data_IF_521031390723
#
_entry.id   IF_521031390723
#
_cell.length_a   1.000
_cell.length_b   1.000
_cell.length_c   1.000
_cell.angle_alpha   90.00
_cell.angle_beta   90.00
_cell.angle_gamma   90.00
#
_symmetry.space_group_name_H-M   'P 1'
#
loop_
_entity.id
_entity.type
_entity.pdbx_description
1 polymer ?
#
# COMPACT_ATOMS: atom_id res chain seq x y z
N UNK A 1 10.42 16.61 24.95
CA UNK A 1 9.06 16.67 24.42
C UNK A 1 9.19 16.29 22.62
N UNK A 2 8.60 15.76 22.18
CA UNK A 2 8.34 15.58 21.00
C UNK A 2 7.07 15.50 20.20
N UNK A 3 7.23 17.31 19.72
CA UNK A 3 5.33 17.62 19.49
C UNK A 3 5.10 16.99 18.12
N UNK A 4 4.34 15.87 18.63
CA UNK A 4 3.45 14.98 17.36
C UNK A 4 3.52 16.03 16.19
N UNK A 5 3.65 15.78 14.57
CA UNK A 5 3.52 16.30 14.11
C UNK A 5 1.49 16.48 13.74
N UNK A 6 1.28 17.96 13.51
CA UNK A 6 -0.07 18.60 13.43
C UNK A 6 -0.22 17.92 11.84
N UNK A 7 -1.17 17.22 11.85
CA UNK A 7 -1.83 16.76 10.46
C UNK A 7 -2.56 17.49 10.54
N UNK A 8 -2.90 18.30 9.01
CA UNK A 8 -4.34 18.86 8.74
C UNK A 8 -5.07 17.83 8.73
N UNK A 9 -6.57 18.18 8.36
CA UNK A 9 -8.17 17.75 8.38
C UNK A 9 -8.35 16.96 6.94
N UNK A 10 -8.67 16.07 6.47
CA UNK A 10 -9.00 15.62 5.37
C UNK A 10 -10.61 15.55 4.93
N UNK A 11 -10.85 15.69 3.55
CA UNK A 11 -12.52 16.08 3.22
C UNK A 11 -12.39 15.12 2.29
N UNK A 12 -13.67 14.15 2.64
CA UNK A 12 -13.90 13.49 1.66
C UNK A 12 -14.75 13.84 0.27
N UNK A 13 -14.14 13.33 -0.83
CA UNK A 13 -14.22 14.29 -2.02
C UNK A 13 -15.60 13.15 -3.00
N UNK A 14 -15.34 11.98 -2.90
CA UNK A 14 -16.39 10.78 -3.75
C UNK A 14 -16.20 9.79 -2.63
N UNK A 15 -17.40 8.61 -2.51
CA UNK A 15 -16.69 7.53 -2.06
C UNK A 15 -16.48 6.49 -2.85
N UNK A 16 -16.00 6.96 -4.24
CA UNK A 16 -15.51 5.98 -5.33
C UNK A 16 -13.93 6.57 -6.04
N UNK A 17 -13.21 5.99 -6.25
CA UNK A 17 -12.24 6.46 -7.16
C UNK A 17 -12.27 7.30 -8.70
N UNK A 18 -11.44 8.30 -8.67
CA UNK A 18 -12.08 8.83 -9.47
C UNK A 18 -11.53 8.28 -10.65
N UNK A 19 -11.89 8.05 -11.66
CA UNK A 19 -11.47 7.07 -13.03
C UNK A 19 -11.07 7.79 -13.85
N UNK A 20 -11.03 9.33 -13.83
CA UNK A 20 -10.02 9.85 -14.60
C UNK A 20 -8.83 10.61 -13.94
N UNK A 21 -8.88 10.20 -12.38
CA UNK A 21 -7.18 10.60 -12.25
C UNK A 21 -6.39 9.49 -12.16
N UNK A 22 -6.26 8.29 -12.78
CA UNK A 22 -6.00 7.24 -13.14
C UNK A 22 -4.65 7.56 -14.39
N UNK A 23 -3.46 7.10 -13.54
CA UNK A 23 -2.12 7.16 -14.72
C UNK A 23 -2.02 5.35 -14.75
N UNK A 24 -1.60 4.95 -16.09
CA UNK A 24 -0.57 3.48 -16.32
C UNK A 24 0.03 3.56 -16.91
N UNK A 25 0.86 2.26 -16.87
CA UNK A 25 2.16 2.10 -17.38
C UNK A 25 2.76 0.70 -17.12
N UNK A 26 3.57 0.06 -18.26
CA UNK A 26 4.20 -1.18 -17.96
C UNK A 26 3.33 -1.47 -19.06
N UNK A 27 3.41 -3.00 -18.89
CA UNK A 27 2.99 -3.66 -20.27
C UNK A 27 1.93 -3.87 -20.00
N UNK A 28 1.26 -3.53 -20.97
CA UNK A 28 -0.43 -3.30 -21.45
C UNK A 28 -0.52 -5.14 -21.53
N UNK A 29 -1.96 -5.15 -21.16
CA UNK A 29 -2.54 -6.34 -20.97
C UNK A 29 -2.68 -7.50 -20.08
N UNK A 30 -1.32 -7.19 -19.48
CA UNK A 30 -0.67 -8.20 -17.99
C UNK A 30 -2.15 -8.01 -16.92
N UNK A 31 -1.99 -8.82 -15.94
CA UNK A 31 -2.41 -8.34 -14.70
C UNK A 31 -2.07 -7.45 -14.03
N UNK A 32 -2.95 -6.97 -13.81
CA UNK A 32 -2.87 -5.22 -12.88
C UNK A 32 -2.02 -5.38 -11.38
N UNK A 33 -1.09 -4.40 -11.38
CA UNK A 33 -0.55 -4.06 -10.43
C UNK A 33 -0.73 -2.60 -9.99
N UNK A 34 -1.80 -2.34 -8.52
CA UNK A 34 -1.84 -1.62 -8.19
C UNK A 34 -1.28 -0.29 -7.20
N UNK A 35 -1.23 1.11 -7.65
CA UNK A 35 -0.11 1.36 -6.78
C UNK A 35 -1.07 3.06 -5.86
N UNK A 36 -0.68 2.84 -4.78
CA UNK A 36 -1.44 4.03 -3.70
C UNK A 36 -0.09 4.75 -2.71
N UNK A 37 -0.40 5.91 -3.39
CA UNK A 37 0.15 7.18 -3.14
C UNK A 37 0.31 7.23 -1.97
N UNK A 38 1.05 7.86 -0.85
CA UNK A 38 1.28 8.39 0.03
C UNK A 38 0.20 9.92 0.73
N UNK A 39 0.04 9.87 1.83
CA UNK A 39 -0.60 11.11 2.25
C UNK A 39 -0.12 12.79 1.81
N UNK A 40 -1.07 13.20 1.05
CA UNK A 40 -0.68 14.75 1.02
C UNK A 40 -0.18 14.55 -0.74
N UNK A 41 -0.49 13.65 -1.34
CA UNK A 41 0.60 13.21 -3.09
C UNK A 41 -0.77 12.97 -4.03
N UNK A 42 -0.74 11.80 -5.30
CA UNK A 42 -1.84 12.05 -6.16
C UNK A 42 -1.38 10.93 -6.69
N UNK A 43 -2.40 10.79 -7.74
CA UNK A 43 -1.10 9.07 -8.49
C UNK A 43 -0.50 9.19 -9.16
N UNK A 44 0.25 10.23 -9.64
CA UNK A 44 1.81 10.89 -10.54
C UNK A 44 2.45 10.53 -9.54
N UNK A 45 2.64 10.24 -8.41
CA UNK A 45 3.75 9.80 -7.20
C UNK A 45 4.36 8.41 -7.41
N UNK A 46 3.79 7.33 -7.70
CA UNK A 46 4.18 6.39 -7.24
C UNK A 46 4.05 5.93 -8.96
N UNK A 47 3.68 6.57 -10.13
CA UNK A 47 3.34 5.81 -11.41
C UNK A 47 5.43 6.73 -11.97
N UNK A 48 5.48 7.35 -10.98
CA UNK A 48 6.99 7.96 -11.53
C UNK A 48 8.17 6.73 -11.72
N UNK A 49 7.50 5.50 -10.46
CA UNK A 49 8.52 4.82 -10.23
C UNK A 49 8.66 3.02 -11.75
N UNK A 50 7.20 3.43 -12.40
CA UNK A 50 6.74 2.62 -13.32
C UNK A 50 8.31 2.13 -14.00
N UNK A 51 9.15 3.06 -14.46
CA UNK A 51 10.58 2.95 -15.10
C UNK A 51 11.10 2.01 -14.66
N UNK A 52 11.48 1.73 -13.36
CA UNK A 52 12.04 0.94 -12.45
C UNK A 52 11.58 -0.41 -12.02
N UNK A 53 10.57 -0.57 -12.55
CA UNK A 53 9.73 -1.54 -12.22
C UNK A 53 9.72 -2.62 -13.03
N UNK A 54 9.49 -3.82 -13.04
CA UNK A 54 9.74 -4.84 -14.01
C UNK A 54 8.80 -4.87 -15.37
N UNK A 55 8.43 -5.12 -16.21
CA UNK A 55 7.53 -4.46 -17.44
C UNK A 55 6.82 -5.98 -17.91
N UNK A 56 6.59 -6.64 -16.49
CA UNK A 56 5.73 -7.98 -16.31
C UNK A 56 4.60 -7.63 -16.24
N UNK A 57 3.88 -6.39 -15.18
CA UNK A 57 2.57 -6.18 -15.12
C UNK A 57 2.04 -4.69 -16.02
N UNK A 58 0.97 -4.43 -15.88
CA UNK A 58 0.63 -3.34 -15.99
C UNK A 58 0.57 -2.63 -14.79
N UNK A 59 1.07 -1.47 -14.61
CA UNK A 59 1.19 -0.76 -13.29
C UNK A 59 -0.54 0.37 -13.33
N UNK A 60 -1.14 0.36 -12.55
CA UNK A 60 -2.13 1.43 -11.92
C UNK A 60 -2.00 2.06 -10.70
N UNK A 61 -1.56 3.47 -11.04
CA UNK A 61 -1.40 4.56 -9.90
C UNK A 61 -3.57 5.49 -10.12
N UNK A 62 -4.17 4.75 -8.72
CA UNK A 62 -5.25 5.33 -8.73
C UNK A 62 -4.50 6.81 -7.40
N UNK A 63 -5.70 7.64 -7.23
CA UNK A 63 -6.00 9.21 -6.05
C UNK A 63 -6.80 8.45 -5.04
N UNK A 64 -6.40 8.92 -4.01
CA UNK A 64 -7.08 8.69 -2.51
C UNK A 64 -8.38 9.34 -2.86
N UNK A 65 -9.57 9.14 -2.34
CA UNK A 65 -10.88 9.51 -2.18
C UNK A 65 -10.78 10.86 -1.00
N UNK A 66 -10.06 11.30 -0.53
CA UNK A 66 -10.00 12.71 0.64
C UNK A 66 -9.11 13.43 -0.10
N UNK A 67 -9.38 14.41 -0.17
CA UNK A 67 -8.54 15.64 -0.03
C UNK A 67 -7.82 16.36 1.14
N UNK A 68 -6.38 16.24 1.15
CA UNK A 68 -5.82 16.73 2.04
C UNK A 68 -4.83 18.21 1.24
N UNK A 69 -4.57 19.29 2.38
CA UNK A 69 -4.00 20.16 1.39
C UNK A 69 -4.30 20.85 -0.16
N UNK A 70 -3.08 20.34 -0.90
CA UNK A 70 -3.01 20.72 -2.16
C UNK A 70 -3.32 19.20 -2.93
N UNK A 71 -2.94 18.04 -1.88
CA UNK A 71 -3.08 16.65 -2.69
C UNK A 71 -3.97 15.78 -2.22
N UNK A 72 -3.94 14.41 -1.97
CA UNK A 72 -4.71 13.54 -1.45
C UNK A 72 -4.69 12.52 -0.41
N UNK A 73 -5.18 12.55 0.30
CA UNK A 73 -5.40 11.15 1.47
C UNK A 73 -6.41 9.51 0.85
N UNK A 74 -5.81 8.72 1.91
CA UNK A 74 -6.92 7.44 1.52
C UNK A 74 -7.49 7.55 3.45
N UNK A 75 -7.18 8.42 4.03
CA UNK A 75 -7.50 8.79 5.25
C UNK A 75 -7.01 9.62 6.04
N UNK A 76 -7.74 9.75 7.29
CA UNK A 76 -7.37 11.40 7.97
C UNK A 76 -5.89 10.66 8.92
N UNK A 77 -5.29 11.28 9.51
CA UNK A 77 -4.17 11.20 10.50
C UNK A 77 -4.26 11.69 12.05
N UNK A 78 -3.71 11.63 13.30
CA UNK A 78 -3.21 10.07 13.04
C UNK A 78 -4.56 8.60 13.27
N UNK A 79 -4.19 7.90 12.74
CA UNK A 79 -5.08 6.75 12.60
C UNK A 79 -5.75 6.80 14.22
N UNK A 80 -7.19 6.23 14.48
CA UNK A 80 -7.42 6.48 15.52
C UNK A 80 -8.30 5.18 15.85
N UNK A 81 -7.61 3.83 16.87
CA UNK A 81 -8.22 2.62 16.55
C UNK A 81 -9.76 2.35 17.13
N UNK A 82 -10.38 3.24 17.25
CA UNK A 82 -11.94 3.55 17.49
C UNK A 82 -12.66 3.97 16.92
N UNK A 83 -12.02 4.50 15.28
CA UNK A 83 -12.74 5.16 14.16
C UNK A 83 -12.18 4.67 12.98
N UNK A 84 -12.22 3.84 12.84
CA UNK A 84 -12.13 2.89 11.27
C UNK A 84 -12.48 3.41 9.71
N UNK A 85 -13.39 4.22 9.84
CA UNK A 85 -14.63 4.89 8.90
C UNK A 85 -13.80 5.43 7.81
N UNK A 86 -12.60 5.63 8.14
CA UNK A 86 -11.61 6.67 6.63
C UNK A 86 -11.35 5.81 6.26
N UNK A 87 -10.69 4.66 6.52
CA UNK A 87 -9.49 3.93 6.10
C UNK A 87 -10.39 2.55 5.39
N UNK A 88 -11.43 1.94 5.84
CA UNK A 88 -12.65 1.08 5.43
C UNK A 88 -13.58 1.98 4.42
N UNK A 89 -13.56 3.07 4.43
CA UNK A 89 -14.43 4.06 3.45
C UNK A 89 -13.39 3.18 1.94
N UNK A 90 -11.85 3.86 2.22
CA UNK A 90 -10.73 3.80 1.01
C UNK A 90 -10.82 2.51 0.88
N UNK A 91 -10.81 1.62 1.84
CA UNK A 91 -10.54 0.23 1.22
C UNK A 91 -11.80 -0.30 0.22
N UNK A 92 -13.01 0.10 0.70
CA UNK A 92 -14.51 -0.26 -0.14
C UNK A 92 -14.34 0.22 -1.48
N UNK A 93 -14.04 1.85 -1.61
CA UNK A 93 -13.50 2.64 -2.75
C UNK A 93 -12.28 1.64 -3.89
N UNK A 94 -11.63 1.30 -3.19
CA UNK A 94 -10.49 0.63 -3.93
C UNK A 94 -10.72 -1.14 -4.32
N UNK A 95 -11.59 -1.63 -3.67
CA UNK A 95 -12.12 -2.87 -3.68
C UNK A 95 -13.16 -2.86 -5.33
N UNK A 96 -14.17 -1.83 -4.89
CA UNK A 96 -15.22 -1.53 -5.98
C UNK A 96 -14.72 -1.09 -7.36
N UNK A 97 -13.32 -0.40 -7.39
CA UNK A 97 -12.33 -0.40 -8.51
C UNK A 97 -12.06 -1.26 -8.83
N UNK A 98 -11.19 -2.54 -7.92
CA UNK A 98 -10.80 -4.03 -8.58
C UNK A 98 -11.92 -4.78 -9.13
N UNK A 99 -12.60 -4.60 -8.26
CA UNK A 99 -14.12 -5.51 -9.28
C UNK A 99 -14.45 -5.05 -10.67
N UNK A 100 -14.02 -3.93 -10.59
CA UNK A 100 -14.68 -3.18 -12.07
C UNK A 100 -13.87 -3.52 -13.14
N UNK A 101 -12.74 -3.87 -12.89
CA UNK A 101 -11.50 -4.13 -13.82
C UNK A 101 -11.26 -5.40 -14.58
N UNK A 102 -11.45 -4.88 -15.74
CA UNK A 102 -11.85 -6.43 -17.13
C UNK A 102 -10.58 -7.62 -16.83
N UNK A 103 -9.36 -6.77 -16.34
CA UNK A 103 -8.26 -8.10 -16.40
C UNK A 103 -8.14 -7.95 -14.29
N UNK A 104 -7.30 -9.43 -14.24
CA UNK A 104 -6.87 -9.57 -12.52
C UNK A 104 -6.20 -8.07 -11.93
N UNK A 105 -6.34 -7.92 -10.81
CA UNK A 105 -5.79 -7.48 -9.80
C UNK A 105 -5.27 -8.03 -9.25
N UNK A 106 -3.77 -8.23 -9.09
CA UNK A 106 -3.24 -9.39 -8.99
C UNK A 106 -2.08 -8.94 -7.34
N UNK A 107 -2.31 -7.65 -7.33
CA UNK A 107 -1.09 -6.99 -6.64
C UNK A 107 -1.13 -5.55 -6.39
N UNK A 108 -0.64 -5.50 -5.20
CA UNK A 108 -1.18 -3.49 -5.16
C UNK A 108 0.62 -2.98 -3.97
N UNK A 109 1.32 -2.08 -4.17
CA UNK A 109 1.93 -1.06 -3.90
C UNK A 109 1.61 -0.01 -3.06
N UNK A 110 1.97 0.30 -1.74
CA UNK A 110 1.59 1.24 -1.58
C UNK A 110 2.71 2.11 -0.68
N UNK A 111 2.73 3.25 -0.87
CA UNK A 111 3.82 4.34 0.01
C UNK A 111 2.82 4.70 1.03
N UNK A 112 3.05 4.48 2.39
CA UNK A 112 2.95 5.38 3.61
C UNK A 112 1.59 5.34 4.00
N UNK A 113 0.62 5.78 3.73
CA UNK A 113 -0.79 5.89 3.76
C UNK A 113 -1.47 4.72 2.83
N UNK A 114 -0.99 4.56 1.24
CA UNK A 114 -1.39 4.02 0.28
C UNK A 114 -0.33 2.22 0.77
N UNK A 115 0.56 2.36 1.74
CA UNK A 115 0.89 1.25 2.38
C UNK A 115 0.48 -0.03 3.70
N UNK A 116 -0.65 1.39 4.28
CA UNK A 116 -1.43 1.40 5.12
C UNK A 116 -2.60 0.38 4.20
N UNK A 117 -3.13 1.21 3.47
CA UNK A 117 -4.56 0.57 2.92
C UNK A 117 -4.38 -0.77 2.21
N UNK A 118 -3.02 -1.23 1.39
CA UNK A 118 -2.52 -2.11 0.99
C UNK A 118 -3.19 -3.24 1.91
N UNK A 119 -2.34 -3.60 3.07
CA UNK A 119 -2.47 -4.15 4.12
C UNK A 119 -4.13 -4.36 4.72
N UNK A 120 -5.01 -3.03 4.95
CA UNK A 120 -6.13 -3.07 4.92
C UNK A 120 -6.98 -3.91 4.09
N UNK A 121 -6.62 -3.92 2.82
CA UNK A 121 -7.00 -4.92 1.49
C UNK A 121 -7.11 -5.94 1.57
N UNK A 122 -6.34 -6.69 2.27
CA UNK A 122 -5.10 -7.88 2.76
C UNK A 122 -6.52 -8.49 4.09
N UNK A 123 -6.76 -7.47 5.02
CA UNK A 123 -7.46 -8.17 6.61
C UNK A 123 -8.99 -7.67 6.03
N UNK A 124 -9.20 -7.34 4.93
CA UNK A 124 -10.59 -7.25 4.78
C UNK A 124 -10.80 -8.60 3.80
N UNK A 125 -9.95 -8.50 3.19
CA UNK A 125 -9.78 -9.94 2.30
C UNK A 125 -8.90 -10.70 2.25
N UNK A 126 -8.37 -12.01 2.14
CA UNK A 126 -7.15 -12.33 2.78
C UNK A 126 -6.63 -12.52 1.13
N UNK A 127 -7.66 -12.81 0.07
CA UNK A 127 -7.48 -13.55 -1.08
C UNK A 127 -7.51 -12.44 -2.25
N UNK A 128 -7.96 -11.40 -1.66
CA UNK A 128 -8.14 -9.87 -3.19
C UNK A 128 -7.04 -9.69 -3.76
N UNK A 129 -5.94 -9.76 -3.37
CA UNK A 129 -4.72 -9.70 -3.88
C UNK A 129 -3.64 -10.98 -3.31
N UNK A 130 -2.88 -11.53 -4.49
CA UNK A 130 -2.23 -12.44 -4.55
C UNK A 130 -0.66 -11.88 -3.64
N UNK A 131 -0.23 -10.46 -3.84
CA UNK A 131 1.27 -9.90 -2.87
C UNK A 131 0.92 -8.75 -2.50
N UNK A 132 1.41 -7.96 -1.45
CA UNK A 132 1.61 -6.64 -1.50
C UNK A 132 3.24 -6.21 -1.04
N UNK A 133 3.31 -5.13 -1.31
CA UNK A 133 4.80 -4.47 -1.70
C UNK A 133 4.04 -3.13 -0.51
N UNK A 134 4.49 -3.07 0.59
CA UNK A 134 3.98 -2.18 1.49
C UNK A 134 5.82 -1.48 1.84
N UNK A 135 5.68 0.00 1.39
CA UNK A 135 6.53 0.85 1.67
C UNK A 135 6.22 2.02 2.57
N UNK A 136 6.84 1.80 3.52
CA UNK A 136 7.40 2.54 5.01
C UNK A 136 5.68 2.58 5.35
N UNK A 137 4.92 1.57 5.17
CA UNK A 137 3.14 2.00 5.48
C UNK A 137 2.65 0.92 7.11
N UNK A 138 1.84 1.15 7.69
CA UNK A 138 1.79 0.12 8.67
C UNK A 138 0.38 -0.90 8.81
N UNK A 139 0.07 -1.03 9.45
CA UNK A 139 -1.70 -2.00 9.88
C UNK A 139 -2.17 -0.58 10.48
N UNK A 140 -3.83 -1.27 10.14
CA UNK A 140 -4.46 -0.05 11.23
C UNK A 140 -4.49 -0.55 12.57
N UNK A 141 -4.38 0.30 13.70
CA UNK A 141 -3.70 -0.08 15.11
C UNK A 141 -5.07 -0.91 15.83
N UNK A 142 -6.02 -1.39 15.72
CA UNK A 142 -6.87 -1.73 16.28
C UNK A 142 -6.93 -3.53 15.51
N UNK A 143 -7.21 -4.45 16.03
CA UNK A 143 -7.40 -5.99 15.87
C UNK A 143 -8.82 -6.11 14.98
N UNK A 144 -8.71 -6.29 13.97
CA UNK A 144 -9.69 -6.57 12.91
C UNK A 144 -10.24 -8.35 12.25
N UNK A 145 -11.78 -8.41 12.53
CA UNK A 145 -12.47 -9.44 12.11
C UNK A 145 -11.42 -10.24 11.11
N UNK A 146 -10.64 -9.95 10.01
CA UNK A 146 -10.07 -10.92 8.91
C UNK A 146 -8.91 -11.16 9.61
N UNK A 147 -8.21 -10.48 10.51
CA UNK A 147 -6.61 -11.10 10.82
C UNK A 147 -6.80 -12.30 11.58
N UNK A 148 -7.60 -13.26 11.98
CA UNK A 148 -7.32 -14.39 11.89
C UNK A 148 -7.16 -15.60 10.57
N UNK A 149 -8.05 -14.73 9.46
CA UNK A 149 -8.29 -15.58 8.15
C UNK A 149 -7.14 -15.18 7.33
N UNK A 150 -6.47 -14.11 7.69
CA UNK A 150 -5.32 -13.51 6.83
C UNK A 150 -4.73 -14.02 7.61
N UNK A 151 -3.93 -14.41 8.99
CA UNK A 151 -2.95 -14.96 9.22
C UNK A 151 -2.80 -16.52 8.94
N UNK A 152 -3.97 -17.27 8.94
CA UNK A 152 -4.05 -18.31 7.94
C UNK A 152 -3.40 -18.08 6.57
N UNK A 153 -3.90 -17.22 5.69
CA UNK A 153 -3.27 -17.26 4.07
C UNK A 153 -1.86 -17.00 3.81
N UNK A 154 -1.60 -15.82 4.69
CA UNK A 154 -0.45 -15.37 4.79
C UNK A 154 -0.02 -15.28 3.25
N UNK A 155 -0.61 -14.44 2.43
CA UNK A 155 -0.04 -13.94 1.29
C UNK A 155 1.13 -13.32 1.07
N UNK A 156 2.29 -13.64 0.13
CA UNK A 156 3.52 -12.86 0.08
C UNK A 156 3.16 -11.56 0.17
N UNK A 157 4.65 -11.08 1.06
CA UNK A 157 4.40 -9.43 1.56
C UNK A 157 5.86 -9.04 1.32
N UNK A 158 6.57 -7.95 0.48
CA UNK A 158 7.18 -6.97 0.70
C UNK A 158 7.48 -6.09 1.62
N UNK A 159 7.96 -5.79 2.57
CA UNK A 159 7.75 -4.73 3.51
C UNK A 159 9.38 -3.61 3.29
N UNK A 160 9.07 -2.40 2.36
CA UNK A 160 10.37 -1.70 2.50
C UNK A 160 10.50 -0.52 3.17
N UNK A 161 11.43 -0.08 3.98
CA UNK A 161 11.12 1.10 5.13
C UNK A 161 12.38 1.40 5.41
N UNK A 162 12.70 3.14 5.87
CA UNK A 162 14.02 3.84 6.46
C UNK A 162 14.55 3.47 7.63
N UNK A 163 15.71 3.15 8.36
CA UNK A 163 15.60 2.97 9.71
C UNK A 163 15.77 4.35 10.47
N UNK A 164 16.07 5.50 9.86
CA UNK A 164 16.27 7.24 10.06
C UNK A 164 14.46 7.66 9.61
N UNK A 165 13.80 6.74 9.49
CA UNK A 165 12.24 7.27 8.97
C UNK A 165 11.15 8.30 10.80
N UNK A 166 11.33 9.37 10.73
CA UNK A 166 10.61 9.49 12.04
C UNK A 166 9.16 9.56 11.82
N UNK A 167 8.52 8.68 11.12
CA UNK A 167 7.15 8.07 11.80
C UNK A 167 7.61 6.80 12.22
N UNK A 168 8.61 6.64 11.96
CA UNK A 168 8.61 5.11 12.77
C UNK A 168 9.70 5.31 13.93
N UNK A 169 8.92 5.27 15.27
CA UNK A 169 9.83 5.07 16.08
C UNK A 169 10.53 3.50 16.53
N UNK A 170 11.61 3.15 17.20
CA UNK A 170 11.58 1.34 17.34
C UNK A 170 10.19 0.35 17.94
N UNK A 171 9.56 1.54 18.52
CA UNK A 171 8.35 0.52 19.24
C UNK A 171 6.93 0.76 17.82
N UNK A 172 6.71 1.29 17.46
CA UNK A 172 6.42 1.30 15.66
C UNK A 172 6.86 0.60 14.77
N UNK A 173 8.49 0.47 14.44
CA UNK A 173 9.07 -0.74 13.32
C UNK A 173 8.45 -1.85 14.07
N UNK A 174 8.74 -2.28 15.24
CA UNK A 174 8.55 -3.36 15.99
C UNK A 174 7.03 -4.18 15.65
N UNK A 175 5.97 -3.33 15.87
CA UNK A 175 4.55 -3.81 16.02
C UNK A 175 4.23 -3.49 14.42
N UNK A 176 4.82 -2.95 13.46
CA UNK A 176 4.47 -3.19 11.92
C UNK A 176 5.17 -5.05 11.52
N UNK A 177 6.39 -5.10 12.34
CA UNK A 177 6.93 -5.95 11.99
C UNK A 177 6.27 -7.70 12.97
N UNK A 178 6.12 -7.49 13.63
CA UNK A 178 4.97 -8.56 14.31
C UNK A 178 4.29 -8.61 13.75
N UNK A 179 2.81 -7.73 13.42
CA UNK A 179 1.68 -7.85 12.52
C UNK A 179 1.76 -8.57 11.11
N UNK A 180 2.98 -8.11 10.03
CA UNK A 180 3.53 -8.11 8.98
C UNK A 180 3.73 -9.92 8.81
N UNK A 181 4.54 -10.17 10.01
CA UNK A 181 5.40 -11.59 10.15
C UNK A 181 4.29 -12.72 11.05
N UNK A 182 3.35 -11.99 11.29
CA UNK A 182 2.22 -13.03 11.93
C UNK A 182 1.26 -13.22 10.32
N UNK A 183 0.78 -11.73 10.00
CA UNK A 183 -0.09 -12.38 8.70
C UNK A 183 0.41 -12.41 7.35
N UNK A 184 1.95 -12.37 6.74
CA UNK A 184 1.88 -12.31 6.03
C UNK A 184 3.20 -13.54 5.68
N UNK A 185 3.57 -13.75 4.47
CA UNK A 185 4.65 -14.29 4.00
C UNK A 185 5.89 -13.49 3.96
N UNK A 186 6.33 -12.71 5.01
CA UNK A 186 6.73 -11.68 4.80
C UNK A 186 8.16 -11.56 3.98
N UNK A 187 8.72 -11.04 3.36
CA UNK A 187 10.34 -10.62 3.01
C UNK A 187 10.59 -8.91 3.47
N UNK A 188 11.54 -8.62 4.24
CA UNK A 188 12.18 -7.29 4.65
C UNK A 188 13.16 -6.86 3.99
N UNK A 189 12.93 -5.59 3.50
CA UNK A 189 14.09 -4.51 3.28
C UNK A 189 14.26 -3.83 3.89
N UNK A 190 14.74 -3.56 4.79
CA UNK A 190 15.87 -2.32 6.05
C UNK A 190 16.52 -1.40 4.92
N UNK A 191 16.31 -0.30 5.30
CA UNK A 191 17.97 0.84 4.41
C UNK A 191 17.84 1.77 5.91
N UNK A 192 18.77 1.18 6.30
CA UNK A 192 20.03 1.76 7.39
C UNK A 192 19.63 3.52 8.11
N UNK A 193 19.70 4.16 6.29
CA UNK A 193 19.83 5.34 6.26
C UNK A 193 19.00 6.07 6.31
N UNK A 194 17.72 5.51 5.48
CA UNK A 194 17.00 5.92 4.74
C UNK A 194 15.89 6.52 5.73
N UNK A 195 15.11 7.41 5.05
CA UNK A 195 13.99 8.42 6.18
C UNK A 195 13.15 8.09 5.57
N UNK A 196 11.74 8.94 5.71
CA UNK A 196 10.28 8.50 4.91
C UNK A 196 10.83 8.61 3.38
N UNK A 197 10.84 8.16 2.96
CA UNK A 197 11.48 7.79 1.48
C UNK A 197 11.57 6.59 0.80
N UNK A 198 11.37 6.17 -0.69
CA UNK A 198 12.05 5.40 -1.53
C UNK A 198 13.26 5.39 -2.09
N UNK A 199 14.36 4.43 -2.03
CA UNK A 199 16.04 4.68 -2.44
C UNK A 199 15.62 3.60 -3.98
N UNK A 200 17.11 3.65 -4.49
CA UNK A 200 17.02 3.00 -6.02
C UNK A 200 17.48 1.57 -5.08
N UNK A 201 17.52 1.05 -4.03
CA UNK A 201 18.32 0.00 -3.58
C UNK A 201 16.69 -0.88 -3.06
N UNK A 202 16.17 -0.29 -2.50
CA UNK A 202 14.56 -0.81 -1.92
C UNK A 202 13.87 -0.64 -3.46
N UNK A 203 13.82 -0.23 -4.32
CA UNK A 203 13.32 0.21 -5.70
C UNK A 203 13.68 -1.60 -6.47
N UNK A 204 15.07 -2.22 -6.50
CA UNK A 204 15.45 -3.07 -6.71
C UNK A 204 15.22 -4.52 -5.90
N UNK A 205 15.16 -4.19 -4.54
CA UNK A 205 14.62 -5.33 -3.67
C UNK A 205 12.90 -5.40 -4.40
N UNK A 206 12.04 -4.81 -4.88
CA UNK A 206 10.32 -4.44 -5.45
C UNK A 206 10.91 -5.11 -6.52
N UNK A 207 11.74 -4.60 -7.45
CA UNK A 207 11.29 -4.96 -9.10
C UNK A 207 11.91 -7.22 -8.71
N UNK A 208 12.93 -7.63 -7.74
CA UNK A 208 13.39 -8.62 -7.55
C UNK A 208 11.96 -9.55 -6.80
N UNK A 209 11.77 -8.87 -6.00
CA UNK A 209 10.01 -9.43 -5.34
C UNK A 209 8.99 -9.52 -6.53
N UNK A 210 8.50 -8.60 -7.14
CA UNK A 210 7.69 -8.64 -8.54
C UNK A 210 8.25 -9.58 -9.79
N UNK A 211 9.11 -9.55 -10.28
CA UNK A 211 9.78 -10.73 -10.68
C UNK A 211 9.44 -12.06 -10.39
N UNK A 212 9.44 -12.54 -9.03
CA UNK A 212 9.13 -13.64 -8.88
C UNK A 212 7.97 -14.04 -8.01
N UNK A 213 6.83 -13.37 -8.08
CA UNK A 213 5.48 -13.07 -8.03
C UNK A 213 5.27 -13.55 -9.61
N UNK A 214 5.52 -12.92 -10.69
CA UNK A 214 5.14 -13.08 -12.25
C UNK A 214 6.07 -14.76 -12.29
N UNK A 215 6.80 -15.45 -12.18
CA UNK A 215 7.14 -16.22 -12.49
C UNK A 215 6.11 -17.31 -11.97
N UNK A 216 5.58 -17.43 -10.43
CA UNK A 216 4.73 -17.81 -9.65
C UNK A 216 3.32 -18.05 -10.52
N UNK A 217 3.34 -17.30 -11.09
CA UNK A 217 1.40 -17.33 -11.60
C UNK A 217 1.76 -17.54 -13.45
N UNK A 218 3.37 -17.98 -13.81
CA UNK A 218 3.12 -18.59 -15.25
C UNK A 218 3.43 -20.18 -14.86
N UNK A 219 3.94 -20.13 -13.71
CA UNK A 219 3.81 -21.94 -13.60
C UNK A 219 2.78 -22.76 -13.13
N UNK A 220 1.65 -22.37 -12.97
CA UNK A 220 0.45 -22.57 -12.22
C UNK A 220 -0.27 -22.85 -14.04
#
# INVERSE_FOLDING_TARGET
MTTSPQYGSVELISPHLDQSAVERGGAQDAPIVLLMHGLGSDERDLASLVPFLPPVFEYVSVRGIFRYVQGYAWFDMPLDPDRPEAIESSAAAVEEWIAAQERPVVGAIGFSQGGALALQLLRRDPHALQFVVNLSGFPFPAAMEGDAALAEVRPPALWGHGGMDPLYDPEREQAVREFMSAHTALEEERRPQLGHAVDEIELRAVAAFLQRRAADADGR
#
